data_IF_054213635046
#
_entry.id   IF_054213635046
#
_cell.length_a   1.000
_cell.length_b   1.000
_cell.length_c   1.000
_cell.angle_alpha   90.00
_cell.angle_beta   90.00
_cell.angle_gamma   90.00
#
_symmetry.space_group_name_H-M   'P 1'
#
loop_
_entity.id
_entity.type
_entity.pdbx_description
1 polymer ?
#
# COMPACT_ATOMS: atom_id res chain seq x y z
N UNK A 1 -18.71 13.54 23.42
CA UNK A 1 -17.32 13.69 23.76
C UNK A 1 -16.96 12.20 23.15
N UNK A 2 -17.13 11.01 23.47
CA UNK A 2 -16.87 9.81 23.41
C UNK A 2 -15.93 9.67 22.02
N UNK A 3 -17.20 9.93 20.90
CA UNK A 3 -16.78 9.92 19.09
C UNK A 3 -15.32 10.78 19.40
N UNK A 4 -15.13 11.48 19.72
CA UNK A 4 -14.38 12.90 19.33
C UNK A 4 -12.90 12.50 19.86
N UNK A 5 -12.97 11.95 21.16
CA UNK A 5 -11.57 11.15 21.89
C UNK A 5 -11.11 10.03 21.02
N UNK A 6 -12.35 8.78 20.97
CA UNK A 6 -11.95 8.08 19.31
C UNK A 6 -10.94 8.13 18.35
N UNK A 7 -11.73 9.23 18.12
CA UNK A 7 -10.94 9.71 16.91
C UNK A 7 -9.86 10.62 16.79
N UNK A 8 -9.44 11.34 18.03
CA UNK A 8 -7.72 11.68 18.45
C UNK A 8 -7.17 10.52 18.44
N UNK A 9 -7.93 9.33 19.30
CA UNK A 9 -6.70 8.53 19.59
C UNK A 9 -6.25 7.35 18.62
N UNK A 10 -7.35 7.53 17.56
CA UNK A 10 -7.19 6.93 16.34
C UNK A 10 -5.87 7.64 15.78
N UNK A 11 -5.97 8.64 15.18
CA UNK A 11 -4.76 9.45 14.83
C UNK A 11 -3.60 9.27 15.33
N UNK A 12 -3.12 9.32 16.95
CA UNK A 12 -2.37 9.33 17.55
C UNK A 12 -1.89 7.82 17.68
N UNK A 13 -2.47 6.91 17.38
CA UNK A 13 -2.35 5.46 17.18
C UNK A 13 -1.42 5.62 15.28
N UNK A 14 -1.96 6.60 14.63
CA UNK A 14 -1.31 6.12 13.16
C UNK A 14 0.50 6.71 12.95
N UNK A 15 0.42 7.54 14.16
CA UNK A 15 1.99 8.39 14.35
C UNK A 15 3.10 7.62 15.47
N UNK A 16 1.86 6.23 16.61
CA UNK A 16 2.64 5.94 17.55
C UNK A 16 3.84 5.54 17.42
N UNK A 17 3.74 4.17 15.96
CA UNK A 17 5.56 3.51 15.99
C UNK A 17 5.98 4.84 15.59
N UNK A 18 5.82 5.71 14.51
CA UNK A 18 7.03 6.76 14.24
C UNK A 18 7.03 8.00 15.46
N UNK A 19 6.74 8.06 16.38
CA UNK A 19 7.26 8.82 18.13
C UNK A 19 7.71 7.66 18.17
N UNK A 20 7.33 6.43 18.60
CA UNK A 20 8.22 5.74 19.63
C UNK A 20 9.60 5.39 19.05
N UNK A 21 9.63 5.36 18.08
CA UNK A 21 11.36 5.85 17.51
C UNK A 21 11.56 6.69 17.54
N UNK A 22 11.49 7.85 17.25
CA UNK A 22 11.80 9.58 17.55
C UNK A 22 12.36 9.42 18.92
N UNK A 23 11.34 8.95 19.50
CA UNK A 23 11.78 9.03 21.38
C UNK A 23 12.48 8.27 22.14
N UNK A 24 12.30 6.96 21.29
CA UNK A 24 13.74 6.18 22.09
C UNK A 24 15.31 6.57 21.12
N UNK A 25 15.16 7.14 19.89
CA UNK A 25 16.57 7.26 19.25
C UNK A 25 17.05 8.35 20.48
N UNK A 26 15.88 9.49 20.82
CA UNK A 26 16.44 10.68 21.24
C UNK A 26 16.77 10.23 22.77
N UNK A 27 15.98 9.65 23.51
CA UNK A 27 16.40 9.26 24.50
C UNK A 27 18.12 8.61 24.84
N UNK A 28 18.08 7.47 23.57
CA UNK A 28 19.42 6.77 23.83
C UNK A 28 20.40 7.57 23.14
N UNK A 29 20.51 8.51 22.38
CA UNK A 29 21.43 9.40 22.69
C UNK A 29 22.12 10.62 23.60
N UNK A 30 20.73 10.87 24.28
CA UNK A 30 21.29 11.48 25.54
C UNK A 30 21.51 10.80 26.35
N UNK A 31 21.27 9.49 26.69
CA UNK A 31 22.27 8.82 27.64
C UNK A 31 23.21 7.92 27.24
N UNK A 32 23.32 7.65 25.90
CA UNK A 32 25.29 7.87 25.27
C UNK A 32 25.81 8.94 25.73
N UNK A 33 25.90 10.06 25.25
CA UNK A 33 25.91 11.15 25.35
C UNK A 33 26.83 11.66 26.65
N UNK A 34 26.22 11.18 27.92
CA UNK A 34 26.52 10.96 29.58
C UNK A 34 27.61 10.40 29.79
N UNK A 35 27.58 8.99 28.80
CA UNK A 35 29.08 8.01 28.75
C UNK A 35 30.50 8.50 28.30
N UNK A 36 30.06 9.46 27.35
CA UNK A 36 31.52 10.06 26.29
C UNK A 36 32.49 10.59 26.88
N UNK A 37 33.42 10.56 27.15
CA UNK A 37 34.66 11.05 27.70
C UNK A 37 35.23 12.32 26.61
N UNK A 38 35.43 11.88 25.49
CA UNK A 38 35.67 13.26 24.49
C UNK A 38 34.75 14.35 24.41
N UNK A 39 33.74 14.20 25.24
CA UNK A 39 33.19 15.87 24.82
C UNK A 39 33.51 16.59 25.54
N UNK A 40 34.70 16.82 26.60
CA UNK A 40 35.36 17.83 27.37
C UNK A 40 36.38 18.83 26.48
N UNK A 41 35.91 20.19 26.82
CA UNK A 41 37.23 21.12 25.89
C UNK A 41 36.58 20.59 24.31
N UNK A 42 36.03 20.27 23.51
CA UNK A 42 34.91 20.46 22.36
C UNK A 42 33.95 20.72 22.12
N UNK A 43 34.09 21.39 20.56
CA UNK A 43 32.19 22.04 20.24
C UNK A 43 31.22 21.24 20.71
N UNK A 44 31.55 19.84 21.24
CA UNK A 44 30.48 18.74 21.63
C UNK A 44 30.12 18.82 22.99
N UNK A 45 30.69 19.41 23.43
CA UNK A 45 30.57 19.93 25.22
C UNK A 45 29.13 19.55 25.91
N UNK A 46 28.80 20.28 25.08
CA UNK A 46 26.39 20.62 25.22
C UNK A 46 26.03 19.72 24.83
N UNK A 47 25.07 18.91 25.58
CA UNK A 47 24.08 18.31 25.19
C UNK A 47 23.58 18.39 23.79
N UNK A 48 23.20 19.63 23.52
CA UNK A 48 22.16 19.96 21.94
C UNK A 48 23.40 20.10 21.20
N UNK A 49 24.53 19.34 20.93
CA UNK A 49 26.02 19.47 20.00
C UNK A 49 26.01 18.23 19.87
N UNK A 50 26.49 17.80 20.98
CA UNK A 50 27.21 15.88 21.26
C UNK A 50 25.93 14.84 21.22
N UNK A 51 24.57 15.42 22.11
CA UNK A 51 23.53 14.42 21.44
C UNK A 51 22.73 13.87 20.08
N UNK A 52 23.24 15.57 19.71
CA UNK A 52 22.68 15.55 18.34
C UNK A 52 23.36 15.08 17.49
N UNK A 53 24.47 15.30 17.55
CA UNK A 53 25.91 14.42 16.79
C UNK A 53 25.79 12.97 16.86
N UNK A 54 25.36 12.06 18.33
CA UNK A 54 25.02 10.98 18.54
C UNK A 54 23.78 10.29 17.90
N UNK A 55 22.81 11.17 17.76
CA UNK A 55 21.70 10.97 16.91
C UNK A 55 21.85 11.02 15.66
N UNK A 56 22.02 11.89 14.83
CA UNK A 56 22.82 11.19 13.27
C UNK A 56 23.37 10.21 12.98
N UNK A 57 24.31 9.47 13.95
CA UNK A 57 25.14 8.43 13.72
C UNK A 57 24.10 7.30 13.75
N UNK A 58 23.14 7.56 15.13
CA UNK A 58 22.76 6.40 15.12
C UNK A 58 21.54 6.43 13.83
N UNK A 59 20.80 7.76 13.39
CA UNK A 59 19.79 7.67 12.62
C UNK A 59 20.74 7.18 11.34
N UNK A 60 21.99 7.20 11.01
CA UNK A 60 22.72 6.86 9.77
C UNK A 60 22.84 5.26 10.05
N UNK A 61 23.11 4.84 11.32
CA UNK A 61 23.29 3.01 10.98
C UNK A 61 21.78 2.43 10.69
N UNK A 62 20.73 3.15 12.07
CA UNK A 62 19.64 2.46 11.28
C UNK A 62 19.32 2.43 9.87
N UNK A 63 19.35 3.50 9.37
CA UNK A 63 19.16 3.54 7.87
C UNK A 63 19.98 2.67 7.10
N UNK A 64 21.22 2.75 7.32
CA UNK A 64 21.84 1.82 6.38
C UNK A 64 21.66 -0.06 6.43
N UNK A 65 21.51 0.08 8.08
CA UNK A 65 20.55 -2.09 7.89
C UNK A 65 19.44 -1.69 7.52
N UNK A 66 18.40 -0.24 6.99
CA UNK A 66 17.14 -0.93 6.61
C UNK A 66 17.17 -0.33 4.91
N UNK A 67 18.44 0.28 4.71
CA UNK A 67 18.70 -0.70 3.21
C UNK A 67 19.32 -2.03 2.85
N UNK A 68 19.98 -2.46 3.51
CA UNK A 68 20.89 -3.96 3.25
C UNK A 68 19.54 -4.86 3.90
N UNK A 69 18.70 -4.05 4.51
CA UNK A 69 17.09 -5.29 4.99
C UNK A 69 16.39 -5.42 3.55
N UNK A 70 16.07 -4.00 3.03
CA UNK A 70 15.72 -3.79 1.74
C UNK A 70 16.04 -4.44 0.71
N UNK A 71 17.02 -3.78 -0.02
CA UNK A 71 18.14 -4.31 -0.92
C UNK A 71 18.22 -6.08 -1.45
N UNK A 72 18.94 -6.03 0.24
CA UNK A 72 19.80 -7.33 -0.17
C UNK A 72 19.15 -9.07 0.37
N UNK A 73 18.34 -8.22 1.91
CA UNK A 73 17.55 -9.49 2.52
C UNK A 73 16.15 -9.47 2.23
N UNK A 74 15.86 -8.21 1.08
CA UNK A 74 14.35 -8.73 0.81
C UNK A 74 12.96 -9.54 1.83
N UNK A 75 13.56 -9.35 3.25
CA UNK A 75 12.69 -9.83 3.81
C UNK A 75 11.20 -9.43 4.28
N UNK A 76 10.37 -8.28 3.68
CA UNK A 76 9.30 -7.78 3.34
C UNK A 76 8.77 -8.47 2.45
N UNK A 77 9.12 -9.38 1.55
CA UNK A 77 8.29 -9.61 0.30
C UNK A 77 7.68 -10.70 1.15
N UNK A 78 8.51 -12.07 1.69
CA UNK A 78 7.97 -13.17 2.37
C UNK A 78 6.48 -12.48 3.52
N UNK A 79 7.01 -11.80 4.09
CA UNK A 79 5.78 -11.15 4.74
C UNK A 79 4.43 -10.14 3.90
N UNK A 80 4.85 -9.92 2.66
CA UNK A 80 3.81 -9.46 1.92
C UNK A 80 2.90 -10.15 1.13
N UNK A 81 3.50 -11.64 1.03
CA UNK A 81 3.44 -12.54 0.82
C UNK A 81 2.12 -13.02 1.41
N UNK A 82 2.54 -13.26 2.68
CA UNK A 82 1.77 -14.01 3.40
C UNK A 82 0.60 -13.28 4.06
N UNK A 83 1.04 -12.20 3.49
CA UNK A 83 -0.23 -11.21 4.44
C UNK A 83 -1.43 -11.16 3.22
N UNK A 84 -0.85 -11.69 1.60
CA UNK A 84 -1.99 -11.89 0.60
C UNK A 84 -2.29 -13.13 0.64
N UNK A 85 -2.06 -14.14 1.27
CA UNK A 85 -2.29 -15.12 1.39
C UNK A 85 -3.28 -15.20 2.40
N UNK A 86 -3.22 -14.78 3.76
CA UNK A 86 -4.09 -14.91 4.87
C UNK A 86 -5.13 -13.89 4.33
N UNK A 87 -5.11 -12.97 3.54
CA UNK A 87 -6.67 -12.32 3.35
C UNK A 87 -7.40 -13.27 2.49
N UNK A 88 -8.78 -13.29 3.80
CA UNK A 88 -9.67 -14.40 2.65
C UNK A 88 -10.40 -14.10 1.44
N UNK A 89 -10.18 -12.82 1.36
CA UNK A 89 -10.70 -11.70 0.25
C UNK A 89 -10.27 -11.73 -0.99
N UNK A 90 -8.39 -12.01 -0.99
CA UNK A 90 -7.63 -12.08 -2.26
C UNK A 90 -8.01 -13.52 -3.34
N UNK A 91 -8.73 -14.03 -2.88
CA UNK A 91 -9.59 -15.32 -3.62
C UNK A 91 -10.80 -14.51 -4.52
N UNK A 92 -11.24 -13.70 -3.87
CA UNK A 92 -12.87 -13.46 -4.52
C UNK A 92 -12.94 -12.25 -4.87
N UNK A 93 -11.79 -11.33 -4.55
CA UNK A 93 -11.63 -9.87 -4.92
C UNK A 93 -10.78 -9.73 -6.75
N UNK A 94 -11.79 -9.04 -7.38
CA UNK A 94 -10.74 -9.17 -8.98
C UNK A 94 -9.90 -7.57 -8.21
N UNK A 95 -8.89 -7.22 -8.77
CA UNK A 95 -7.96 -6.13 -8.49
C UNK A 95 -9.08 -4.68 -10.13
N UNK A 96 -8.74 -3.62 -10.02
CA UNK A 96 -8.98 -2.93 -10.82
C UNK A 96 -8.39 -3.18 -12.55
N UNK A 97 -6.89 -3.59 -11.75
CA UNK A 97 -6.16 -4.06 -13.25
C UNK A 97 -6.33 -5.30 -13.90
N UNK A 98 -7.67 -6.38 -13.40
CA UNK A 98 -8.09 -7.40 -13.10
C UNK A 98 -9.31 -7.06 -14.61
N UNK A 99 -9.87 -6.26 -13.69
CA UNK A 99 -11.08 -5.59 -14.44
C UNK A 99 -10.99 -5.20 -15.78
N UNK A 100 -9.89 -3.92 -15.37
CA UNK A 100 -9.67 -3.45 -16.83
C UNK A 100 -9.04 -4.35 -18.05
N UNK A 101 -8.40 -5.69 -17.56
CA UNK A 101 -7.52 -6.49 -18.69
C UNK A 101 -9.05 -7.53 -19.25
N UNK A 102 -9.80 -7.94 -18.43
CA UNK A 102 -11.03 -8.72 -18.82
C UNK A 102 -11.76 -8.12 -19.15
N UNK A 103 -12.28 -7.35 -18.90
CA UNK A 103 -13.50 -5.98 -19.58
C UNK A 103 -13.25 -5.51 -21.09
N UNK A 104 -11.85 -4.99 -21.03
CA UNK A 104 -11.49 -4.33 -22.29
C UNK A 104 -11.01 -5.53 -23.43
N UNK A 105 -10.54 -6.53 -22.97
CA UNK A 105 -9.83 -7.19 -23.63
C UNK A 105 -10.14 -8.90 -23.83
N UNK A 106 -10.57 -9.54 -22.57
CA UNK A 106 -11.27 -11.10 -22.60
C UNK A 106 -12.43 -11.03 -23.10
N UNK A 107 -13.66 -9.92 -22.67
CA UNK A 107 -15.05 -10.30 -23.24
C UNK A 107 -14.96 -9.65 -24.29
N UNK A 108 -14.70 -8.77 -25.35
CA UNK A 108 -15.28 -8.60 -26.86
C UNK A 108 -14.43 -10.31 -27.43
N UNK A 109 -12.89 -10.45 -26.96
CA UNK A 109 -13.11 -11.39 -27.51
C UNK A 109 -13.91 -12.80 -27.88
N UNK A 110 -14.00 -12.99 -26.23
CA UNK A 110 -14.94 -14.19 -25.88
C UNK A 110 -16.45 -14.14 -26.41
N UNK A 111 -17.11 -12.87 -26.86
CA UNK A 111 -18.24 -12.42 -27.78
C UNK A 111 -18.02 -13.11 -29.13
N UNK A 112 -16.64 -12.14 -29.81
CA UNK A 112 -16.32 -12.67 -31.02
C UNK A 112 -16.43 -14.44 -31.49
N UNK A 113 -15.80 -15.09 -30.56
CA UNK A 113 -15.49 -16.26 -31.20
C UNK A 113 -16.86 -17.24 -30.61
N UNK A 114 -17.84 -16.47 -29.74
CA UNK A 114 -19.09 -16.82 -29.39
C UNK A 114 -20.01 -16.67 -30.33
N UNK A 115 -19.83 -16.27 -31.38
CA UNK A 115 -20.64 -16.27 -32.62
C UNK A 115 -20.31 -17.42 -33.25
N UNK A 116 -19.36 -18.54 -32.63
CA UNK A 116 -19.57 -19.76 -33.49
C UNK A 116 -19.45 -20.73 -32.40
N UNK A 117 -19.60 -20.58 -31.48
CA UNK A 117 -19.08 -21.62 -29.98
C UNK A 117 -20.08 -21.03 -29.09
N UNK A 118 -21.25 -21.66 -29.12
CA UNK A 118 -22.38 -21.70 -27.84
C UNK A 118 -21.70 -21.47 -26.61
N UNK A 119 -20.87 -22.15 -26.12
CA UNK A 119 -20.16 -22.59 -24.94
C UNK A 119 -19.21 -20.99 -24.72
N UNK A 120 -18.80 -20.76 -25.12
CA UNK A 120 -17.64 -19.50 -25.50
C UNK A 120 -19.23 -17.87 -24.98
N UNK A 121 -19.78 -18.38 -25.72
CA UNK A 121 -21.19 -17.04 -25.69
C UNK A 121 -21.56 -17.11 -24.39
N UNK A 122 -21.83 -18.19 -23.55
CA UNK A 122 -22.77 -18.44 -22.15
C UNK A 122 -21.25 -17.93 -21.58
N UNK A 123 -20.12 -17.93 -21.57
CA UNK A 123 -18.96 -17.69 -20.71
C UNK A 123 -18.82 -16.18 -21.13
N UNK A 124 -18.79 -15.70 -21.66
CA UNK A 124 -19.03 -14.26 -21.81
C UNK A 124 -19.62 -13.57 -21.57
N UNK A 125 -21.01 -13.93 -20.97
CA UNK A 125 -22.48 -13.46 -20.69
C UNK A 125 -21.99 -13.60 -18.88
N UNK A 126 -21.03 -14.63 -18.49
CA UNK A 126 -21.12 -14.82 -17.17
C UNK A 126 -19.96 -14.04 -16.61
N UNK A 127 -18.97 -13.73 -17.15
CA UNK A 127 -17.65 -12.55 -17.51
C UNK A 127 -18.67 -11.28 -17.06
N UNK A 128 -19.37 -11.08 -18.15
CA UNK A 128 -19.87 -9.69 -17.92
C UNK A 128 -20.65 -9.53 -16.39
N UNK A 129 -21.51 -10.42 -16.18
CA UNK A 129 -22.08 -10.55 -14.86
C UNK A 129 -21.31 -10.28 -13.62
N UNK A 130 -20.16 -11.49 -13.72
CA UNK A 130 -19.61 -11.19 -12.38
C UNK A 130 -18.55 -9.68 -12.61
N UNK A 131 -18.01 -9.45 -13.59
CA UNK A 131 -17.34 -8.41 -13.93
C UNK A 131 -18.28 -6.84 -13.15
N UNK A 132 -20.10 -6.62 -13.60
CA UNK A 132 -20.52 -6.11 -12.93
C UNK A 132 -21.09 -6.08 -11.52
N UNK A 133 -21.34 -7.23 -10.94
CA UNK A 133 -21.41 -7.34 -9.76
C UNK A 133 -20.52 -7.04 -9.07
N UNK A 134 -18.93 -7.20 -9.63
CA UNK A 134 -17.84 -6.87 -8.60
C UNK A 134 -17.94 -5.24 -8.55
N UNK A 135 -18.02 -4.57 -9.52
CA UNK A 135 -18.27 -2.84 -9.55
C UNK A 135 -19.24 -2.61 -8.82
N UNK A 136 -20.60 -3.23 -8.70
CA UNK A 136 -21.72 -2.75 -7.69
C UNK A 136 -21.26 -3.15 -6.30
N UNK A 137 -20.49 -4.23 -5.79
CA UNK A 137 -20.38 -4.66 -4.37
C UNK A 137 -19.41 -3.27 -4.50
N UNK A 138 -18.34 -3.36 -4.49
CA UNK A 138 -17.31 -2.31 -4.21
C UNK A 138 -17.15 -1.09 -4.93
N UNK A 139 -17.27 0.16 -3.82
CA UNK A 139 -17.49 1.70 -4.18
C UNK A 139 -15.96 2.23 -4.58
N UNK A 140 -14.74 1.69 -3.63
CA UNK A 140 -13.53 2.11 -3.93
C UNK A 140 -12.90 1.29 -5.22
N UNK A 141 -13.58 0.22 -5.51
CA UNK A 141 -12.83 -0.66 -6.79
C UNK A 141 -13.42 0.10 -8.17
N UNK A 142 -14.96 0.65 -8.19
CA UNK A 142 -15.62 1.38 -9.13
C UNK A 142 -14.66 2.51 -9.62
N UNK A 143 -14.48 3.55 -8.21
CA UNK A 143 -13.68 4.35 -8.62
C UNK A 143 -12.29 4.27 -8.56
N UNK A 144 -11.41 3.53 -8.42
CA UNK A 144 -10.32 2.85 -8.99
C UNK A 144 -9.93 2.57 -10.31
N UNK A 145 -11.54 2.12 -10.89
CA UNK A 145 -11.59 1.47 -12.24
C UNK A 145 -11.42 3.30 -12.87
N UNK A 146 -12.04 3.96 -13.13
CA UNK A 146 -12.65 5.40 -13.39
C UNK A 146 -11.48 6.12 -13.46
N UNK A 147 -10.60 5.90 -12.47
CA UNK A 147 -9.23 6.58 -12.82
C UNK A 147 -8.30 5.83 -13.29
N UNK A 148 -8.31 5.01 -13.62
CA UNK A 148 -7.34 4.32 -14.47
C UNK A 148 -7.84 4.56 -16.11
N UNK A 149 -9.27 4.65 -16.15
CA UNK A 149 -9.98 5.01 -17.68
C UNK A 149 -9.42 6.27 -17.79
N UNK A 150 -9.71 7.40 -17.15
CA UNK A 150 -9.51 9.06 -16.71
C UNK A 150 -8.15 9.21 -17.61
N UNK A 151 -7.30 8.00 -16.99
CA UNK A 151 -5.30 8.26 -17.09
C UNK A 151 -5.67 7.99 -18.69
N UNK A 152 -5.95 6.83 -19.53
CA UNK A 152 -6.16 6.51 -20.59
C UNK A 152 -6.50 7.29 -21.44
N UNK A 153 -6.97 8.09 -21.17
CA UNK A 153 -7.80 9.51 -21.84
C UNK A 153 -9.05 8.74 -22.44
N UNK A 154 -9.59 7.76 -21.64
CA UNK A 154 -10.97 7.13 -22.60
C UNK A 154 -11.98 7.24 -21.32
N UNK A 155 -11.86 8.96 -20.72
CA UNK A 155 -12.97 8.93 -19.74
C UNK A 155 -14.59 8.36 -20.37
N UNK A 156 -15.17 7.46 -19.68
CA UNK A 156 -16.70 6.70 -19.96
C UNK A 156 -16.74 5.82 -21.21
N UNK A 157 -15.51 5.39 -21.60
CA UNK A 157 -15.50 4.27 -22.47
C UNK A 157 -16.76 3.28 -22.35
N UNK A 158 -16.71 2.93 -23.66
CA UNK A 158 -17.49 1.52 -23.66
C UNK A 158 -16.84 0.44 -23.69
N UNK A 159 -15.79 0.00 -23.32
CA UNK A 159 -15.07 -0.83 -23.10
C UNK A 159 -15.59 -2.01 -21.39
N UNK A 160 -15.68 -0.87 -20.88
CA UNK A 160 -16.41 -1.26 -19.96
C UNK A 160 -17.99 -1.46 -19.37
N UNK A 161 -18.67 -1.14 -20.46
CA UNK A 161 -20.14 -0.62 -19.89
C UNK A 161 -20.52 -2.34 -20.53
N UNK A 162 -20.86 -2.85 -19.16
CA UNK A 162 -21.37 -4.09 -19.34
C UNK A 162 -22.78 -4.44 -19.47
N UNK A 163 -23.60 -2.90 -19.68
CA UNK A 163 -24.43 -2.58 -19.62
C UNK A 163 -25.05 -2.89 -21.01
N UNK A 164 -24.75 -3.21 -22.23
CA UNK A 164 -25.28 -3.12 -23.69
C UNK A 164 -25.37 -4.57 -23.75
N UNK A 165 -26.27 -5.15 -24.21
CA UNK A 165 -27.27 -6.34 -24.61
C UNK A 165 -26.75 -6.74 -26.05
#
# INVERSE_FOLDING_TARGET
MKKWFMLQMWRVQQVAQVLTIALLAVNLSLQVYTFMDWREGSVFATPYTGATLILLILAALIWSFAIVWDMRLRMWREQATVLMERNPYVKEKMTAKEIMIYGALWVPLMENIGKSDPKMKEAAETMKEWLARSLKSDAILARDVKDIMDHIGKPGSTLLDFSKK
#
